data_IF_423981276031
#
_entry.id   IF_423981276031
#
_cell.length_a   1.000
_cell.length_b   1.000
_cell.length_c   1.000
_cell.angle_alpha   90.00
_cell.angle_beta   90.00
_cell.angle_gamma   90.00
#
_symmetry.space_group_name_H-M   'P 1'
#
loop_
_entity.id
_entity.type
_entity.pdbx_description
1 polymer ?
#
# COMPACT_ATOMS: atom_id res chain seq x y z
N UNK A 1 -21.87 26.48 -47.37
CA UNK A 1 -22.52 26.12 -46.40
C UNK A 1 -21.81 25.03 -45.55
N UNK A 2 -22.21 24.74 -44.33
CA UNK A 2 -21.21 24.96 -42.77
C UNK A 2 -21.49 22.90 -42.98
N UNK A 3 -20.24 22.25 -42.37
CA UNK A 3 -20.49 21.25 -41.45
C UNK A 3 -19.63 21.52 -40.33
N UNK A 4 -20.17 21.51 -38.73
CA UNK A 4 -19.74 21.74 -37.36
C UNK A 4 -19.38 20.05 -37.65
N UNK A 5 -18.21 19.93 -36.97
CA UNK A 5 -18.34 18.77 -35.79
C UNK A 5 -17.25 18.98 -34.50
N UNK A 6 -17.64 19.89 -33.96
CA UNK A 6 -17.45 19.81 -32.34
C UNK A 6 -17.35 18.36 -32.12
N UNK A 7 -16.55 17.62 -31.55
CA UNK A 7 -16.54 16.11 -30.51
C UNK A 7 -15.53 16.61 -29.42
N UNK A 8 -16.29 17.64 -28.15
CA UNK A 8 -15.60 17.43 -26.91
C UNK A 8 -14.83 15.83 -26.82
N UNK A 9 -13.42 16.12 -26.33
CA UNK A 9 -12.85 15.23 -25.87
C UNK A 9 -13.30 15.36 -24.39
N UNK A 10 -14.58 14.56 -23.75
CA UNK A 10 -15.05 14.54 -22.39
C UNK A 10 -14.06 13.78 -22.09
N UNK A 11 -13.27 14.71 -21.27
CA UNK A 11 -11.85 14.53 -20.47
C UNK A 11 -12.96 14.15 -19.07
N UNK A 12 -13.08 12.40 -19.24
CA UNK A 12 -12.84 11.39 -18.06
C UNK A 12 -12.66 11.76 -16.67
N UNK A 13 -13.53 12.63 -16.01
CA UNK A 13 -13.60 13.01 -14.77
C UNK A 13 -13.31 11.98 -13.79
N UNK A 14 -12.71 11.02 -13.72
CA UNK A 14 -12.05 9.63 -12.97
C UNK A 14 -12.79 10.22 -11.58
N UNK A 15 -13.63 10.62 -10.74
CA UNK A 15 -13.65 11.43 -9.59
C UNK A 15 -12.66 10.34 -8.73
N UNK A 16 -11.47 10.94 -7.83
CA UNK A 16 -10.53 9.64 -7.35
C UNK A 16 -11.20 9.77 -6.19
N UNK A 17 -11.96 8.37 -6.01
CA UNK A 17 -12.28 8.15 -4.87
C UNK A 17 -11.38 7.39 -3.76
N UNK A 18 -10.97 8.83 -2.76
CA UNK A 18 -9.84 8.67 -1.54
C UNK A 18 -10.47 8.38 -0.50
N UNK A 19 -9.69 7.67 -0.19
CA UNK A 19 -10.02 6.99 1.35
C UNK A 19 -10.01 8.53 2.35
N UNK A 20 -10.35 8.22 3.28
CA UNK A 20 -10.84 9.05 4.16
C UNK A 20 -9.66 8.97 5.08
N UNK A 21 -9.32 10.38 5.30
CA UNK A 21 -7.85 10.16 6.18
C UNK A 21 -8.23 9.39 7.85
N UNK A 22 -9.19 9.28 8.33
CA UNK A 22 -9.79 8.33 9.51
C UNK A 22 -9.30 7.05 9.17
N UNK A 23 -9.98 5.89 7.42
CA UNK A 23 -9.67 4.96 7.68
C UNK A 23 -8.52 4.36 6.87
N UNK A 24 -7.52 5.34 6.14
CA UNK A 24 -6.47 5.51 6.02
C UNK A 24 -5.43 5.23 7.20
N UNK A 25 -5.66 5.49 8.56
CA UNK A 25 -4.94 5.67 9.63
C UNK A 25 -5.53 4.29 10.16
N UNK A 26 -6.72 3.91 10.23
CA UNK A 26 -7.25 2.58 10.68
C UNK A 26 -6.96 1.36 10.34
N UNK A 27 -6.42 1.66 8.81
CA UNK A 27 -5.93 0.04 7.76
C UNK A 27 -4.38 0.43 7.71
N UNK A 28 -3.67 1.64 8.22
CA UNK A 28 -2.72 1.25 8.57
C UNK A 28 -2.31 0.72 9.63
N UNK A 29 -2.74 0.66 11.34
CA UNK A 29 -2.69 0.00 11.86
C UNK A 29 -3.06 -1.04 12.10
N UNK A 30 -4.54 -1.60 11.47
CA UNK A 30 -4.51 -2.75 11.24
C UNK A 30 -3.19 -3.82 10.33
N UNK A 31 -2.65 -3.50 9.83
CA UNK A 31 -1.59 -3.68 8.70
C UNK A 31 -0.53 -3.72 9.72
N UNK A 32 0.05 -2.57 10.30
CA UNK A 32 0.75 -3.27 11.38
C UNK A 32 0.68 -3.79 12.29
N UNK A 33 -0.45 -3.87 13.09
CA UNK A 33 -1.18 -5.28 13.85
C UNK A 33 -0.96 -6.65 13.30
N UNK A 34 -1.44 -6.95 12.28
CA UNK A 34 -1.40 -7.91 11.18
C UNK A 34 0.00 -8.62 11.16
N UNK A 35 1.07 -7.94 10.70
CA UNK A 35 2.25 -7.88 10.25
C UNK A 35 3.33 -8.23 11.38
N UNK A 36 2.53 -7.78 12.39
CA UNK A 36 3.95 -7.86 14.18
C UNK A 36 2.93 -8.83 14.46
N UNK A 37 1.67 -9.78 14.37
CA UNK A 37 1.26 -11.23 15.10
C UNK A 37 1.53 -12.29 14.01
N UNK A 38 1.82 -11.76 12.49
CA UNK A 38 2.16 -13.16 12.04
C UNK A 38 3.69 -13.33 11.93
N UNK A 39 4.30 -12.58 12.88
CA UNK A 39 5.90 -12.96 12.70
C UNK A 39 6.52 -12.13 11.94
N UNK A 40 6.36 -11.24 10.57
CA UNK A 40 6.82 -10.55 9.71
C UNK A 40 7.67 -9.76 10.15
N UNK A 41 7.20 -8.89 10.92
CA UNK A 41 8.26 -7.76 11.60
C UNK A 41 9.26 -8.29 12.46
N UNK A 42 9.44 -9.17 13.03
CA UNK A 42 10.47 -10.09 13.80
C UNK A 42 11.21 -10.78 12.46
N UNK A 43 10.86 -11.26 11.92
CA UNK A 43 11.69 -12.07 10.39
C UNK A 43 12.53 -10.72 9.65
N UNK A 44 11.71 -9.47 9.23
CA UNK A 44 12.72 -8.36 9.18
C UNK A 44 13.64 -7.67 9.34
N UNK A 45 13.24 -7.73 10.96
CA UNK A 45 14.20 -7.51 12.04
C UNK A 45 15.66 -8.46 11.86
N UNK A 46 15.79 -9.78 11.50
CA UNK A 46 16.44 -10.94 11.90
C UNK A 46 17.54 -10.65 10.46
N UNK A 47 16.42 -10.30 9.12
CA UNK A 47 17.31 -10.25 7.97
C UNK A 47 18.02 -8.78 7.86
N UNK A 48 17.48 -7.59 8.40
CA UNK A 48 18.18 -7.03 8.70
C UNK A 48 19.65 -7.10 9.55
N UNK A 49 19.59 -7.60 10.73
CA UNK A 49 20.52 -7.98 11.59
C UNK A 49 21.67 -8.50 10.90
N UNK A 50 20.99 -9.88 10.16
CA UNK A 50 22.05 -10.87 9.13
C UNK A 50 23.02 -10.18 8.58
N UNK A 51 21.88 -8.93 7.83
CA UNK A 51 22.66 -8.34 6.14
C UNK A 51 23.67 -7.62 6.94
N UNK A 52 23.33 -6.57 8.42
CA UNK A 52 24.35 -6.14 9.12
C UNK A 52 25.85 -6.55 9.59
N UNK A 53 25.42 -7.97 9.88
CA UNK A 53 26.75 -9.35 10.58
C UNK A 53 27.50 -9.28 9.20
N UNK A 54 26.72 -9.45 8.11
CA UNK A 54 27.57 -10.31 6.95
C UNK A 54 28.30 -8.67 6.19
N UNK A 55 27.61 -7.84 5.85
CA UNK A 55 28.92 -6.71 5.46
C UNK A 55 29.38 -5.80 6.26
N UNK A 56 29.12 -5.57 7.45
CA UNK A 56 29.89 -4.99 8.79
C UNK A 56 29.12 -3.42 8.67
N UNK A 57 28.66 -3.11 9.67
CA UNK A 57 28.51 -1.86 9.74
C UNK A 57 28.87 -0.47 9.43
N UNK A 58 30.27 -0.46 9.22
CA UNK A 58 30.91 0.47 8.31
C UNK A 58 31.22 0.75 7.33
N UNK A 59 30.31 -0.73 6.75
CA UNK A 59 30.76 -0.44 4.78
C UNK A 59 28.93 -0.49 4.44
N UNK A 60 27.97 -0.11 5.27
CA UNK A 60 26.82 0.15 4.85
C UNK A 60 25.74 1.31 5.10
N UNK A 61 25.26 1.99 4.34
CA UNK A 61 24.41 3.47 4.81
C UNK A 61 22.96 2.54 4.64
N UNK A 62 22.46 3.47 5.46
CA UNK A 62 20.59 3.20 5.59
C UNK A 62 20.22 3.15 4.54
N UNK A 63 20.39 3.97 2.69
CA UNK A 63 19.31 3.60 2.03
C UNK A 63 20.10 2.32 1.13
N UNK A 64 21.23 1.88 1.61
CA UNK A 64 21.66 0.75 0.59
C UNK A 64 20.63 0.00 1.69
N UNK A 65 20.76 -0.43 2.87
CA UNK A 65 19.83 -1.39 3.73
C UNK A 65 18.54 -1.48 3.21
N UNK A 66 18.04 -0.41 2.86
CA UNK A 66 16.59 -0.10 2.77
C UNK A 66 16.55 -0.69 1.10
N UNK A 67 17.33 -0.40 0.57
CA UNK A 67 17.41 -0.98 -1.30
C UNK A 67 16.88 -2.38 -1.02
N UNK A 68 18.34 -3.14 -0.25
CA UNK A 68 18.53 -4.63 -0.28
C UNK A 68 17.03 -5.26 0.63
N UNK A 69 16.54 -4.76 1.57
CA UNK A 69 15.41 -5.13 2.33
C UNK A 69 14.55 -5.45 2.12
N UNK A 70 13.91 -3.73 1.80
CA UNK A 70 12.44 -3.79 1.28
C UNK A 70 11.59 -4.78 0.49
N UNK A 71 12.74 -4.95 -1.15
CA UNK A 71 12.23 -5.80 -1.53
C UNK A 71 11.84 -7.01 -1.44
N UNK A 72 12.64 -7.53 -0.36
CA UNK A 72 12.55 -8.84 0.32
C UNK A 72 11.31 -9.06 1.51
N UNK A 73 11.70 -7.60 2.15
CA UNK A 73 10.49 -7.13 3.04
C UNK A 73 8.88 -7.45 2.45
N UNK A 74 8.94 -6.32 1.43
CA UNK A 74 7.32 -6.80 0.53
C UNK A 74 7.22 -8.07 -0.22
N UNK A 75 7.99 -8.63 -0.10
CA UNK A 75 7.94 -10.35 -0.94
C UNK A 75 7.25 -11.26 0.36
N UNK A 76 7.69 -11.12 1.56
CA UNK A 76 7.70 -11.98 2.77
C UNK A 76 5.63 -11.62 3.69
N UNK A 77 5.39 -10.66 2.69
CA UNK A 77 4.02 -9.82 3.35
C UNK A 77 2.89 -11.68 2.70
N UNK A 78 2.17 -12.30 4.12
CA UNK A 78 1.80 -13.70 3.28
C UNK A 78 0.65 -12.75 2.34
N UNK A 79 0.26 -14.05 1.70
CA UNK A 79 -0.84 -13.97 0.76
C UNK A 79 -2.20 -13.33 1.44
N UNK A 80 -2.66 -13.98 2.99
CA UNK A 80 -3.60 -13.62 3.68
C UNK A 80 -4.11 -12.67 4.13
N UNK A 81 -3.18 -11.67 4.33
CA UNK A 81 -2.62 -9.99 5.08
C UNK A 81 -3.27 -9.45 3.72
N UNK A 82 -2.07 -9.59 2.79
CA UNK A 82 -2.55 -9.15 1.29
C UNK A 82 -3.97 -8.91 1.08
N UNK A 83 -4.72 -9.81 0.90
CA UNK A 83 -5.85 -10.21 0.49
C UNK A 83 -7.10 -9.35 1.82
N UNK A 84 -6.81 -9.67 2.96
CA UNK A 84 -7.32 -9.25 4.06
C UNK A 84 -7.73 -7.03 3.46
N UNK A 85 -6.43 -6.53 3.28
CA UNK A 85 -6.06 -5.47 3.24
C UNK A 85 -6.62 -5.04 2.39
N UNK A 86 -7.26 -5.96 1.27
CA UNK A 86 -7.72 -5.11 -0.54
C UNK A 86 -8.93 -5.10 -0.03
N UNK A 87 -9.72 -6.32 0.62
CA UNK A 87 -10.81 -6.77 1.05
C UNK A 87 -11.64 -5.20 1.95
N UNK A 88 -10.43 -4.54 2.53
CA UNK A 88 -11.27 -3.32 3.52
C UNK A 88 -11.04 -2.13 2.77
N UNK A 89 -10.19 -2.33 2.25
CA UNK A 89 -9.94 -0.89 0.92
C UNK A 89 -10.98 -0.99 0.31
N UNK A 90 -11.53 -1.82 -0.48
CA UNK A 90 -13.03 -1.93 -1.23
C UNK A 90 -14.00 -1.46 -0.44
N UNK A 91 -14.04 -2.25 0.89
CA UNK A 91 -15.17 -1.80 1.93
C UNK A 91 -15.20 -0.52 2.06
N UNK A 92 -13.97 0.02 2.33
CA UNK A 92 -13.64 1.80 2.81
C UNK A 92 -13.88 2.76 1.58
N UNK A 93 -13.48 2.70 0.26
CA UNK A 93 -13.97 3.30 -0.73
C UNK A 93 -15.77 3.42 -0.79
N UNK A 94 -16.27 1.95 -0.62
CA UNK A 94 -17.86 1.82 -0.84
C UNK A 94 -18.21 2.77 0.14
N UNK A 95 -17.96 2.33 1.70
CA UNK A 95 -18.98 3.78 2.07
C UNK A 95 -18.37 5.01 2.07
N UNK A 96 -17.95 4.98 1.62
CA UNK A 96 -17.21 6.27 1.14
C UNK A 96 -18.08 7.30 -0.02
N UNK A 97 -18.52 6.54 -0.82
CA UNK A 97 -19.29 6.76 -1.73
C UNK A 97 -20.94 7.07 -1.34
N UNK A 98 -21.77 8.30 -1.87
CA UNK A 98 -22.68 8.83 -1.93
C UNK A 98 -23.74 7.48 -2.25
N UNK A 99 -24.90 7.05 -1.60
CA UNK A 99 -25.67 6.31 -2.66
C UNK A 99 -26.85 6.93 -3.75
N UNK A 100 -26.60 5.94 -4.68
CA UNK A 100 -27.14 6.24 -5.73
C UNK A 100 -28.54 6.48 -5.38
N UNK A 101 -29.17 7.67 -5.95
CA UNK A 101 -30.07 7.96 -5.36
C UNK A 101 -30.83 7.76 -6.72
N UNK A 102 -31.77 6.50 -7.02
CA UNK A 102 -33.09 6.08 -7.78
C UNK A 102 -34.41 6.46 -7.82
#
# INVERSE_FOLDING_TARGET
>A
MPNSKETGTDADRGDDVKLTSRDSVALKDLLQKRLSECGWRKDIEDMIRHTIEERGVSNLTHDQLAAEIVPHARALVPDVIRKEMLMRVRAALDSSLPPEQN
#
